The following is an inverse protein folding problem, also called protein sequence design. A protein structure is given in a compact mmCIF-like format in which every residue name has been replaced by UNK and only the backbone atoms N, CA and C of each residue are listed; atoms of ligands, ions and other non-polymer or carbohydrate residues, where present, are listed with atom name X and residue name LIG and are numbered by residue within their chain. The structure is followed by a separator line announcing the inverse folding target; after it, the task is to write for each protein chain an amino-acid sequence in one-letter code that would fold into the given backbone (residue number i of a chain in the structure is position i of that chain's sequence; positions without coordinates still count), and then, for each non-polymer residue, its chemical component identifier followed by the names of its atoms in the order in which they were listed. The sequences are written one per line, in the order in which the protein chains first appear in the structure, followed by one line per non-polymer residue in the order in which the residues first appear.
data_IF_102384602912
#
_entry.id   IF_102384602912
#
_cell.length_a   1.000
_cell.length_b   1.000
_cell.length_c   1.000
_cell.angle_alpha   90.00
_cell.angle_beta   90.00
_cell.angle_gamma   90.00
#
_symmetry.space_group_name_H-M   'P 1'
#
loop_
_entity.id
_entity.type
_entity.pdbx_description
1 polymer ?
#
# COMPACT_ATOMS: atom_id res chain seq x y z
N UNK A 1 -1.77 -3.48 7.65
CA UNK A 1 -1.56 -1.81 7.57
C UNK A 1 -2.48 -1.69 6.14
N UNK A 2 -2.62 -0.63 6.52
CA UNK A 2 -3.47 0.44 5.51
C UNK A 2 -2.31 2.35 5.58
N UNK A 3 -2.53 2.67 4.33
CA UNK A 3 -1.90 3.77 3.85
C UNK A 3 -2.79 4.88 2.96
N UNK A 4 -3.82 5.14 3.31
CA UNK A 4 -4.37 6.68 2.67
C UNK A 4 -3.50 8.03 2.23
N UNK A 5 -3.69 8.33 1.32
CA UNK A 5 -3.12 9.89 1.18
C UNK A 5 -3.78 10.73 0.06
N UNK A 6 -3.89 11.84 -0.17
CA UNK A 6 -4.14 12.51 -1.33
C UNK A 6 -3.18 12.80 -2.21
N UNK A 7 -3.91 12.71 -4.02
CA UNK A 7 -2.89 12.76 -4.89
C UNK A 7 -3.54 13.22 -6.30
N UNK A 8 -2.66 14.06 -6.50
CA UNK A 8 -2.71 15.21 -7.23
C UNK A 8 -2.28 15.10 -8.35
N UNK A 9 -1.79 13.91 -8.61
CA UNK A 9 -1.09 13.82 -10.14
C UNK A 9 -2.25 13.42 -11.44
N UNK A 10 -1.59 14.33 -13.09
CA UNK A 10 -2.61 13.63 -13.78
C UNK A 10 -2.00 12.15 -14.28
N UNK A 11 -3.58 11.77 -15.17
CA UNK A 11 -3.38 10.21 -15.62
C UNK A 11 -2.56 10.52 -16.74
N UNK A 12 -1.16 10.59 -16.56
CA UNK A 12 -0.67 10.45 -17.97
C UNK A 12 0.09 9.22 -18.07
N UNK A 13 0.55 8.54 -19.36
CA UNK A 13 0.83 7.33 -19.46
C UNK A 13 2.32 7.15 -18.47
N UNK A 14 2.89 8.18 -18.15
CA UNK A 14 4.39 7.87 -17.42
C UNK A 14 3.45 7.83 -15.82
N UNK A 15 2.54 8.50 -15.60
CA UNK A 15 2.29 7.80 -14.02
C UNK A 15 1.57 6.73 -13.85
N UNK A 16 0.87 6.37 -14.89
CA UNK A 16 0.25 5.11 -14.82
C UNK A 16 1.74 3.91 -14.96
N UNK A 17 3.00 4.37 -15.92
CA UNK A 17 4.10 3.60 -15.66
C UNK A 17 5.06 3.23 -14.29
N UNK A 18 4.87 4.54 -14.10
CA UNK A 18 5.56 4.57 -12.52
C UNK A 18 5.24 3.99 -11.19
N UNK A 19 3.32 3.81 -11.60
CA UNK A 19 2.73 3.01 -10.53
C UNK A 19 2.73 1.55 -11.04
N UNK A 20 2.83 1.30 -12.28
CA UNK A 20 3.04 -0.25 -12.38
C UNK A 20 5.07 -0.74 -11.86
N UNK A 21 5.25 0.31 -12.11
CA UNK A 21 7.26 -0.37 -11.91
C UNK A 21 7.10 -0.59 -10.35
N UNK A 22 6.39 0.68 -9.35
CA UNK A 22 6.27 0.72 -8.22
C UNK A 22 5.60 -0.85 -7.59
N UNK A 23 4.40 -0.91 -8.38
CA UNK A 23 3.59 -2.52 -8.14
C UNK A 23 4.64 -4.00 -7.73
N UNK A 24 5.30 -3.82 -9.32
CA UNK A 24 6.34 -4.77 -9.45
C UNK A 24 7.52 -4.59 -8.27
N UNK A 25 8.38 -3.66 -7.78
CA UNK A 25 9.09 -3.82 -6.66
C UNK A 25 8.62 -4.13 -5.48
N UNK A 26 7.44 -3.75 -4.99
CA UNK A 26 6.53 -3.76 -4.07
C UNK A 26 6.22 -5.63 -4.20
N UNK A 27 5.83 -6.24 -5.42
CA UNK A 27 5.61 -7.58 -5.27
C UNK A 27 6.94 -8.28 -5.04
N UNK A 28 8.04 -8.01 -5.62
CA UNK A 28 8.96 -8.93 -5.65
C UNK A 28 10.16 -8.43 -4.43
N UNK A 29 10.66 -7.13 -4.22
CA UNK A 29 11.19 -6.84 -3.21
C UNK A 29 11.50 -7.09 -2.02
N UNK A 30 9.99 -6.96 -1.19
CA UNK A 30 9.09 -6.64 -0.30
C UNK A 30 9.39 -7.57 0.68
N UNK A 31 10.24 -8.09 1.48
CA UNK A 31 9.81 -9.27 2.70
C UNK A 31 8.58 -8.99 3.60
N UNK A 32 7.96 -10.40 3.43
CA UNK A 32 6.85 -10.96 4.62
C UNK A 32 5.78 -10.29 3.82
N UNK A 33 5.35 -9.64 2.21
CA UNK A 33 4.63 -9.44 1.90
C UNK A 33 3.64 -10.02 1.30
N UNK A 34 2.34 -10.49 1.72
CA UNK A 34 1.46 -11.68 1.30
C UNK A 34 0.77 -10.83 0.07
N UNK A 35 -0.01 -9.74 0.34
CA UNK A 35 -0.49 -9.21 -0.92
C UNK A 35 -0.88 -7.46 -1.04
N UNK A 36 -1.26 -6.67 -1.47
CA UNK A 36 -1.63 -5.54 -1.59
C UNK A 36 -2.55 -5.53 -2.67
N UNK A 37 -3.94 -4.65 -2.06
CA UNK A 37 -4.73 -3.71 -2.77
C UNK A 37 -4.63 -2.62 -3.05
N UNK A 38 -4.38 -1.87 -4.07
CA UNK A 38 -4.38 -0.67 -4.26
C UNK A 38 -5.91 -0.31 -4.59
N UNK A 39 -5.80 1.26 -3.86
CA UNK A 39 -7.36 1.96 -3.87
C UNK A 39 -7.09 3.28 -4.64
N UNK A 40 -7.79 3.51 -5.17
CA UNK A 40 -8.41 4.92 -5.71
C UNK A 40 -9.54 5.78 -5.81
N UNK A 41 -9.93 6.65 -5.26
CA UNK A 41 -11.16 7.82 -5.90
C UNK A 41 -10.59 9.09 -6.98
N UNK A 42 -11.19 8.89 -7.67
CA UNK A 42 -11.14 9.72 -8.70
C UNK A 42 -11.87 11.37 -7.92
N UNK A 43 -12.74 11.01 -7.53
CA UNK A 43 -13.93 12.23 -6.94
C UNK A 43 -12.99 12.93 -5.75
N UNK A 44 -12.26 12.67 -5.11
CA UNK A 44 -12.08 13.20 -3.66
C UNK A 44 -10.09 13.02 -3.71
N UNK A 45 -9.72 12.67 -4.92
CA UNK A 45 -8.43 12.59 -4.92
C UNK A 45 -7.67 11.85 -3.44
N UNK A 46 -8.16 10.08 -3.49
CA UNK A 46 -8.14 9.62 -2.28
C UNK A 46 -7.08 8.64 -2.98
N UNK A 47 -5.77 8.17 -2.94
CA UNK A 47 -5.27 7.20 -3.31
C UNK A 47 -4.83 6.46 -1.86
N UNK A 48 -4.32 4.77 -2.12
CA UNK A 48 -3.82 4.66 -1.26
C UNK A 48 -3.27 2.79 -1.08
N UNK A 49 -3.25 2.04 -0.13
CA UNK A 49 -3.16 0.78 -0.38
C UNK A 49 -3.72 0.18 0.78
N UNK A 50 -4.05 -1.35 1.15
CA UNK A 50 -4.50 -1.95 1.83
C UNK A 50 -3.31 -2.99 1.67
N UNK A 51 -2.75 -3.19 3.03
CA UNK A 51 -1.24 -4.77 2.94
C UNK A 51 -1.62 -5.75 3.90
N UNK A 52 -1.30 -6.84 3.34
CA UNK A 52 -1.18 -7.64 4.64
C UNK A 52 0.27 -8.48 4.70
N UNK A 53 0.72 -8.73 5.77
CA UNK A 53 1.99 -8.70 5.94
C UNK A 53 2.55 -9.97 6.60
N UNK A 54 3.11 -10.96 6.86
CA UNK A 54 3.53 -11.99 7.90
C UNK A 54 3.63 -11.86 9.04
N UNK A 55 3.65 -10.52 9.77
CA UNK A 55 4.05 -9.78 10.75
C UNK A 55 4.88 -8.49 10.83
N UNK A 56 4.33 -7.97 12.45
CA UNK A 56 4.60 -6.61 12.48
C UNK A 56 5.59 -6.06 11.81
N UNK A 57 7.10 -6.71 11.76
CA UNK A 57 8.53 -6.40 11.92
C UNK A 57 8.43 -6.46 10.51
N UNK A 58 8.57 -7.17 9.48
CA UNK A 58 8.09 -7.16 8.66
C UNK A 58 7.00 -5.94 7.38
N UNK A 59 6.44 -5.68 7.99
CA UNK A 59 5.31 -4.26 7.75
C UNK A 59 6.07 -2.75 8.49
N UNK A 60 6.87 -2.88 9.60
CA UNK A 60 7.74 -1.89 10.12
C UNK A 60 8.66 -1.56 9.08
N UNK A 61 9.64 -2.75 8.79
CA UNK A 61 10.71 -2.53 7.46
C UNK A 61 10.46 -2.34 6.22
N UNK A 62 9.19 -2.83 5.58
CA UNK A 62 8.65 -2.23 4.52
C UNK A 62 8.51 -0.50 4.75
N UNK A 63 8.11 0.19 6.12
CA UNK A 63 7.54 1.61 6.29
C UNK A 63 9.41 2.05 6.44
N UNK A 64 10.21 1.64 7.06
CA UNK A 64 11.55 2.37 6.97
C UNK A 64 12.20 2.36 5.46
N UNK A 65 11.71 1.27 4.69
CA UNK A 65 12.54 0.61 3.25
C UNK A 65 12.70 2.21 2.15
N UNK A 66 13.23 2.16 1.52
CA UNK A 66 13.13 2.65 0.04
C UNK A 66 12.07 2.83 -0.36
N UNK A 67 11.38 2.06 -0.83
CA UNK A 67 10.34 1.91 -1.40
C UNK A 67 9.39 2.78 -1.17
N UNK A 68 8.86 2.52 0.77
CA UNK A 68 7.95 3.87 1.20
C UNK A 68 8.48 5.09 1.44
N UNK A 69 9.89 5.50 1.47
CA UNK A 69 10.38 6.32 1.56
C UNK A 69 10.54 7.44 0.14
N UNK A 70 10.56 6.45 -0.90
CA UNK A 70 10.32 7.17 -2.32
C UNK A 70 8.73 7.31 -2.48
N UNK A 71 7.53 6.85 -1.82
CA UNK A 71 6.49 7.09 -2.35
C UNK A 71 6.14 8.31 -1.02
N UNK A 72 7.05 8.83 -0.05
CA UNK A 72 6.80 10.18 0.54
C UNK A 72 7.60 11.27 0.04
N UNK A 73 8.29 10.93 -0.92
CA UNK A 73 9.18 12.33 -1.59
C UNK A 73 7.93 12.50 -3.12
N UNK A 74 6.86 11.94 -3.36
CA UNK A 74 6.67 12.61 -4.44
C UNK A 74 5.73 13.63 -4.27
N UNK A 75 5.95 14.59 -4.79
CA UNK A 75 5.51 15.98 -4.52
C UNK A 75 3.82 16.19 -4.72
N UNK A 76 3.56 15.07 -5.49
CA UNK A 76 1.73 15.21 -5.91
C UNK A 76 1.23 14.59 -4.64
N UNK A 77 1.99 14.19 -3.81
CA UNK A 77 1.08 12.98 -2.56
C UNK A 77 1.17 14.10 -0.87
N UNK A 78 -0.17 14.32 -0.49
CA UNK A 78 -0.13 15.06 0.97
C UNK A 78 -1.11 14.40 1.53
N UNK A 79 -1.23 15.01 2.84
CA UNK A 79 -1.69 14.23 4.04
C UNK A 79 -2.12 12.56 3.88
N UNK A 80 -0.62 12.16 4.09
CA UNK A 80 -0.71 10.63 3.94
C UNK A 80 -0.89 10.21 5.60
N UNK A 81 -1.86 8.79 5.68
CA UNK A 81 -2.12 8.70 7.27
C UNK A 81 -1.21 7.02 6.81
N UNK A 82 -0.53 6.63 8.15
CA UNK A 82 -0.65 4.81 7.96
C UNK A 82 -1.08 4.48 9.33
N UNK A 83 -1.49 3.47 9.14
CA UNK A 83 -2.12 2.72 10.27
C UNK A 83 -1.70 1.06 9.91
N UNK A 84 -0.66 0.60 11.62
CA UNK A 84 -0.75 -0.27 11.44
C UNK A 84 -1.64 -1.34 12.27
N UNK A 85 -2.19 -2.47 11.96
CA UNK A 85 -3.15 -3.17 12.90
C UNK A 85 -3.31 -4.25 12.89
N UNK A 86 -3.35 -5.54 13.63
CA UNK A 86 -3.43 -6.65 13.84
C UNK A 86 -4.68 -7.37 12.88
N UNK A 87 -4.74 -8.27 12.73
CA UNK A 87 -5.81 -8.95 11.58
C UNK A 87 -6.74 -9.57 12.62
N UNK A 88 -8.20 -9.20 12.61
CA UNK A 88 -9.13 -10.13 13.19
C UNK A 88 -9.79 -11.20 12.42
N UNK A 89 -9.04 -12.23 12.43
CA UNK A 89 -8.67 -13.33 11.80
C UNK A 89 -9.86 -14.41 11.57
N UNK A 90 -10.96 -14.05 12.80
CA UNK A 90 -12.15 -14.55 13.15
C UNK A 90 -13.16 -14.40 11.79
N UNK A 91 -13.12 -13.07 12.32
CA UNK A 91 -14.43 -12.48 11.11
C UNK A 91 -13.74 -11.72 9.83
N UNK A 92 -12.85 -11.81 9.82
CA UNK A 92 -12.30 -12.06 8.55
C UNK A 92 -11.61 -13.22 7.96
N UNK A 93 -11.86 -14.32 8.04
CA UNK A 93 -12.28 -15.57 7.30
C UNK A 93 -13.18 -15.59 7.01
N UNK A 94 -14.51 -15.89 7.85
CA UNK A 94 -16.00 -15.26 7.20
C UNK A 94 -16.33 -14.62 6.72
N UNK A 95 -15.81 -13.58 6.35
CA UNK A 95 -15.47 -12.45 5.13
C UNK A 95 -14.79 -12.42 3.73
N UNK A 96 -14.25 -13.56 3.65
CA UNK A 96 -13.05 -14.18 2.48
C UNK A 96 -12.10 -13.95 2.59
N UNK A 97 -11.69 -12.99 3.78
CA UNK A 97 -10.42 -12.07 3.42
C UNK A 97 -9.23 -13.72 2.69
N UNK A 98 -8.34 -12.62 2.44
CA UNK A 98 -7.48 -13.99 1.65
C UNK A 98 -6.29 -13.79 2.35
N UNK A 99 -6.60 -14.77 3.58
CA UNK A 99 -5.15 -14.73 4.79
C UNK A 99 -4.86 -16.04 3.98
N UNK A 100 -3.62 -15.93 3.86
CA UNK A 100 -2.45 -17.02 3.63
C UNK A 100 -2.87 -18.01 5.07
N UNK A 101 -3.03 -19.21 4.48
CA UNK A 101 -3.42 -20.35 5.33
C UNK A 101 -2.15 -20.79 5.64
#
# INVERSE_FOLDING_TARGET
MQVLFRYRAAATPEVQQAATDRAHKIASEVPGLVWKIWTYDPASLEAGGVYLFTDEASAQAYLEGPIFAGLKAIPAIEHMQVKLLAVDCDRSQITRAPLSG
#
